data_IF_444403267476
#
_entry.id   IF_444403267476
#
_cell.length_a   1.000
_cell.length_b   1.000
_cell.length_c   1.000
_cell.angle_alpha   90.00
_cell.angle_beta   90.00
_cell.angle_gamma   90.00
#
_symmetry.space_group_name_H-M   'P 1'
#
loop_
_entity.id
_entity.type
_entity.pdbx_description
1 polymer ?
#
# COMPACT_ATOMS: atom_id res chain seq x y z
N UNK A 1 -2.34 -5.80 -7.21
CA UNK A 1 -2.14 -6.27 -5.90
C UNK A 1 -1.18 -6.36 -5.60
N UNK A 2 -0.39 -5.43 -4.73
CA UNK A 2 0.64 -5.52 -4.06
C UNK A 2 1.16 -6.67 -2.81
N UNK A 3 2.38 -7.07 -3.58
CA UNK A 3 3.03 -8.24 -2.75
C UNK A 3 3.69 -7.50 -1.08
N UNK A 4 3.43 -8.00 0.01
CA UNK A 4 4.65 -7.43 1.08
C UNK A 4 5.06 -8.59 0.35
N UNK A 5 6.62 -7.52 0.77
CA UNK A 5 8.08 -7.92 0.88
C UNK A 5 8.27 -8.49 2.19
N UNK A 6 7.88 -10.05 2.40
CA UNK A 6 7.72 -10.65 3.51
C UNK A 6 9.12 -10.83 3.20
N UNK A 7 10.10 -10.91 3.80
CA UNK A 7 11.54 -11.26 4.19
C UNK A 7 11.29 -12.64 4.91
N UNK A 8 11.22 -13.85 4.10
CA UNK A 8 10.92 -15.11 4.82
C UNK A 8 11.15 -16.04 3.68
N UNK A 9 12.39 -16.66 4.69
CA UNK A 9 12.66 -18.23 4.62
C UNK A 9 12.10 -19.38 4.48
N UNK A 10 11.77 -19.95 3.71
CA UNK A 10 11.34 -21.58 3.64
C UNK A 10 11.90 -22.69 3.84
N UNK A 11 12.47 -23.45 5.19
CA UNK A 11 12.92 -24.77 5.01
C UNK A 11 11.79 -25.77 5.12
N UNK A 12 11.72 -26.54 4.36
CA UNK A 12 11.11 -28.32 4.50
C UNK A 12 11.62 -29.19 5.26
N UNK A 13 11.31 -29.08 6.24
CA UNK A 13 11.77 -30.09 7.16
C UNK A 13 12.70 -30.22 8.91
N UNK A 14 11.42 -30.33 9.63
CA UNK A 14 11.52 -30.39 10.94
C UNK A 14 12.62 -29.47 11.92
N UNK A 15 12.70 -28.15 12.24
CA UNK A 15 13.38 -27.87 13.15
C UNK A 15 13.19 -26.37 12.96
N UNK A 16 13.11 -25.84 14.08
CA UNK A 16 12.89 -24.08 14.81
C UNK A 16 13.64 -23.26 13.64
N UNK A 17 12.50 -22.64 12.96
CA UNK A 17 12.68 -21.60 11.71
C UNK A 17 13.97 -20.67 12.30
N UNK A 18 15.38 -19.97 12.23
CA UNK A 18 15.88 -19.11 12.68
C UNK A 18 15.89 -18.00 11.55
N UNK A 19 15.28 -17.29 11.34
CA UNK A 19 15.16 -16.13 10.64
C UNK A 19 16.49 -15.22 9.89
N UNK A 20 17.08 -15.27 8.80
CA UNK A 20 17.90 -14.08 8.33
C UNK A 20 17.45 -12.94 7.53
N UNK A 21 18.05 -11.93 8.19
CA UNK A 21 17.66 -10.46 7.11
C UNK A 21 18.39 -10.46 6.08
N UNK A 22 17.47 -9.89 5.18
CA UNK A 22 17.63 -9.80 3.62
C UNK A 22 16.98 -8.69 3.21
N UNK A 23 18.36 -7.42 3.84
CA UNK A 23 17.90 -6.22 3.45
C UNK A 23 19.30 -5.60 3.40
N UNK A 24 19.51 -4.51 2.75
CA UNK A 24 20.42 -3.32 3.18
C UNK A 24 20.93 -3.33 4.51
N UNK A 25 21.79 -3.52 5.06
CA UNK A 25 22.48 -3.33 6.30
C UNK A 25 22.50 -1.63 6.60
N UNK A 26 21.88 -1.62 7.71
CA UNK A 26 22.35 0.04 8.42
C UNK A 26 21.48 1.54 8.02
N UNK A 27 20.18 1.07 7.38
CA UNK A 27 18.73 2.46 7.32
C UNK A 27 17.90 1.90 7.46
N UNK A 28 16.68 3.26 7.86
CA UNK A 28 15.58 3.15 7.75
C UNK A 28 14.70 3.09 6.81
N UNK A 29 14.07 2.08 6.11
CA UNK A 29 13.31 1.65 4.74
C UNK A 29 12.11 2.13 4.89
N UNK A 30 11.28 3.18 3.56
CA UNK A 30 10.35 4.34 4.24
C UNK A 30 9.03 3.19 3.28
N UNK A 31 9.94 2.62 2.04
CA UNK A 31 8.86 1.29 1.38
C UNK A 31 9.63 1.07 0.41
N UNK A 32 9.12 -0.14 -0.23
CA UNK A 32 9.77 -1.03 -1.21
C UNK A 32 8.86 -2.20 -1.38
N UNK A 33 8.98 -2.76 -3.01
CA UNK A 33 8.27 -3.32 -3.51
C UNK A 33 8.93 -4.50 -4.42
N UNK A 34 8.45 -5.34 -4.83
CA UNK A 34 8.68 -6.70 -5.16
C UNK A 34 8.42 -6.75 -6.52
N UNK A 35 8.86 -7.37 -8.00
CA UNK A 35 8.52 -7.51 -9.00
C UNK A 35 7.72 -8.88 -9.33
N UNK A 36 6.35 -8.81 -9.27
CA UNK A 36 5.78 -10.21 -9.96
C UNK A 36 6.17 -10.98 -10.80
N UNK A 37 7.10 -10.69 -12.21
CA UNK A 37 7.54 -11.14 -13.08
C UNK A 37 8.98 -11.79 -12.92
N UNK A 38 9.60 -11.26 -11.99
CA UNK A 38 11.43 -12.08 -11.21
C UNK A 38 11.11 -11.05 -9.76
N UNK A 39 11.00 -12.02 -9.25
CA UNK A 39 10.98 -11.98 -7.48
C UNK A 39 12.04 -11.88 -6.94
N UNK A 40 13.36 -12.33 -7.92
CA UNK A 40 14.97 -12.04 -8.09
C UNK A 40 15.01 -9.95 -7.65
N UNK A 41 14.01 -9.67 -8.25
CA UNK A 41 14.34 -7.90 -8.54
C UNK A 41 12.79 -7.52 -7.55
N UNK A 42 13.77 -6.56 -6.21
CA UNK A 42 13.28 -5.75 -5.36
C UNK A 42 13.87 -4.52 -5.64
N UNK A 43 13.08 -3.30 -4.99
CA UNK A 43 13.01 -2.31 -4.91
C UNK A 43 12.95 -1.67 -3.51
N UNK A 44 13.79 -0.67 -2.78
CA UNK A 44 13.32 0.01 -1.65
C UNK A 44 14.11 1.25 -1.77
N UNK A 45 13.13 2.26 -0.98
CA UNK A 45 13.08 3.42 -1.02
C UNK A 45 13.67 3.78 0.62
N UNK A 46 14.95 4.28 0.88
CA UNK A 46 15.74 4.74 1.93
C UNK A 46 14.98 5.87 2.75
N UNK A 47 14.52 6.02 4.07
CA UNK A 47 14.05 7.25 4.30
C UNK A 47 15.22 8.90 4.17
N UNK A 48 14.73 9.56 3.11
CA UNK A 48 16.13 10.40 2.69
C UNK A 48 15.20 11.53 1.70
N UNK A 49 15.35 12.78 2.29
CA UNK A 49 14.34 13.58 1.69
C UNK A 49 15.75 13.88 -0.13
N UNK A 50 16.16 13.46 -0.33
CA UNK A 50 17.31 13.20 -1.74
C UNK A 50 17.57 11.55 -1.82
N UNK A 51 16.50 11.04 -2.20
CA UNK A 51 16.14 9.30 -2.72
C UNK A 51 16.58 8.78 -3.62
N UNK A 52 17.75 8.39 -3.30
CA UNK A 52 18.07 7.12 -4.33
C UNK A 52 17.25 5.64 -3.99
N UNK A 53 16.62 4.63 -5.09
CA UNK A 53 16.51 3.68 -4.65
C UNK A 53 17.26 2.53 -4.56
N UNK A 54 17.68 1.87 -3.33
CA UNK A 54 18.57 0.52 -3.44
C UNK A 54 17.54 -0.48 -4.01
N UNK A 55 18.35 -1.29 -5.45
CA UNK A 55 17.77 -2.36 -6.04
C UNK A 55 18.19 -3.96 -5.70
N UNK A 56 17.63 -4.46 -5.94
CA UNK A 56 18.49 -6.19 -5.54
C UNK A 56 17.63 -7.26 -7.01
N UNK A 57 19.14 -7.72 -7.62
CA UNK A 57 18.25 -8.60 -9.13
C UNK A 57 18.60 -9.77 -8.26
N UNK A 58 18.79 -10.63 -7.12
CA UNK A 58 19.26 -11.62 -6.31
C UNK A 58 18.62 -12.21 -4.81
N UNK A 59 17.62 -11.93 -4.96
CA UNK A 59 16.44 -12.21 -4.29
C UNK A 59 17.14 -11.44 -2.75
N UNK A 60 17.31 -10.10 -2.80
CA UNK A 60 18.20 -9.30 -1.87
C UNK A 60 19.44 -9.46 -1.09
N UNK A 61 20.44 -10.68 -1.64
CA UNK A 61 21.62 -10.97 -1.41
C UNK A 61 22.15 -9.93 -1.88
N UNK A 62 22.64 -9.15 -2.85
CA UNK A 62 23.48 -7.83 -2.95
C UNK A 62 22.06 -7.03 -3.29
N UNK A 63 22.91 -5.64 -3.09
CA UNK A 63 21.99 -4.05 -3.14
C UNK A 63 22.93 -3.32 -3.87
N UNK A 64 22.14 -2.67 -5.27
CA UNK A 64 23.06 -1.59 -5.99
C UNK A 64 22.20 -0.29 -6.19
N UNK A 65 22.75 0.66 -5.61
CA UNK A 65 21.71 1.92 -5.16
C UNK A 65 22.18 2.51 -6.71
N UNK A 66 20.42 3.09 -7.58
CA UNK A 66 20.00 3.20 -8.74
C UNK A 66 21.12 4.78 -8.69
N UNK A 67 20.90 5.29 -10.17
CA UNK A 67 21.79 6.53 -10.28
C UNK A 67 20.66 7.91 -10.21
N UNK A 68 19.04 7.45 -10.68
CA UNK A 68 18.03 8.24 -10.49
C UNK A 68 17.86 8.52 -9.50
N UNK A 69 18.14 9.94 -9.27
CA UNK A 69 17.30 10.55 -7.81
C UNK A 69 16.28 11.37 -7.86
N UNK A 70 14.99 11.30 -6.92
CA UNK A 70 14.11 11.61 -6.30
C UNK A 70 14.32 12.86 -5.38
N UNK A 71 13.46 14.04 -5.49
CA UNK A 71 13.48 15.42 -4.60
C UNK A 71 12.30 14.82 -3.84
N UNK A 72 12.49 14.02 -2.68
CA UNK A 72 11.51 13.88 -1.64
C UNK A 72 11.70 12.49 -0.78
N UNK A 73 10.94 12.38 0.40
CA UNK A 73 10.42 11.28 0.63
C UNK A 73 9.71 10.35 -0.13
N UNK A 74 10.09 8.78 -0.37
CA UNK A 74 9.14 8.40 -1.01
C UNK A 74 8.04 7.23 -0.42
N UNK A 75 7.35 7.82 -0.45
CA UNK A 75 6.05 7.38 0.34
C UNK A 75 5.44 6.15 0.38
N UNK A 76 5.44 6.20 -1.23
CA UNK A 76 5.17 4.50 -1.81
C UNK A 76 6.09 4.42 -3.14
N UNK A 77 6.35 3.09 -3.01
CA UNK A 77 6.58 2.36 -4.36
C UNK A 77 5.95 1.28 -5.06
N UNK A 78 5.74 1.20 -6.26
CA UNK A 78 5.01 0.42 -7.12
C UNK A 78 5.73 -0.49 -8.20
N UNK A 79 6.13 -1.32 -8.30
CA UNK A 79 7.04 -2.51 -9.32
C UNK A 79 5.79 -2.79 -10.43
N UNK A 80 5.98 -2.18 -11.81
CA UNK A 80 5.00 -2.87 -12.62
C UNK A 80 5.03 -4.08 -12.98
N UNK A 81 3.61 -5.12 -12.59
CA UNK A 81 3.78 -6.08 -12.70
C UNK A 81 3.81 -7.19 -14.03
N UNK A 82 4.08 -6.78 -15.15
CA UNK A 82 4.60 -7.39 -16.22
C UNK A 82 6.33 -7.13 -16.68
N UNK A 83 6.73 -6.14 -15.73
CA UNK A 83 8.15 -5.26 -16.30
C UNK A 83 8.59 -4.85 -14.95
N UNK A 84 9.76 -5.42 -14.30
CA UNK A 84 10.50 -4.91 -13.29
C UNK A 84 11.20 -3.77 -13.47
N UNK A 85 11.35 -2.76 -14.78
CA UNK A 85 12.12 -2.10 -14.93
C UNK A 85 11.16 -1.15 -15.09
N UNK A 86 9.70 -1.11 -15.09
CA UNK A 86 8.78 0.23 -14.59
C UNK A 86 8.48 0.11 -13.14
N UNK A 87 9.21 1.34 -12.60
CA UNK A 87 8.23 1.61 -11.04
C UNK A 87 7.86 2.86 -11.13
N UNK A 88 6.89 2.94 -10.00
CA UNK A 88 6.47 4.46 -9.77
C UNK A 88 6.61 4.71 -8.45
N UNK A 89 6.63 5.93 -8.24
CA UNK A 89 7.07 6.30 -6.44
C UNK A 89 6.35 7.85 -6.09
N UNK A 90 5.82 7.54 -5.22
CA UNK A 90 4.74 8.89 -4.84
C UNK A 90 5.70 9.28 -3.83
N UNK A 91 5.74 10.62 -4.03
CA UNK A 91 6.50 11.45 -3.19
C UNK A 91 5.81 12.81 -2.28
N UNK A 92 4.46 12.67 -2.18
CA UNK A 92 3.33 13.01 -1.85
C UNK A 92 2.55 14.04 -2.63
N UNK A 93 3.62 15.26 -3.06
CA UNK A 93 2.72 16.19 -3.59
C UNK A 93 2.81 15.72 -5.19
N UNK A 94 3.67 15.11 -5.75
CA UNK A 94 3.72 14.19 -6.83
C UNK A 94 3.87 12.71 -7.37
N UNK A 95 3.81 12.38 -7.97
CA UNK A 95 4.22 10.43 -8.78
C UNK A 95 5.20 10.71 -9.99
N UNK A 96 6.06 9.92 -9.71
CA UNK A 96 7.23 9.72 -11.08
C UNK A 96 7.31 8.59 -11.11
N UNK A 97 7.80 8.42 -12.58
CA UNK A 97 7.47 7.04 -13.15
C UNK A 97 9.09 6.82 -13.79
N UNK A 98 10.00 5.77 -13.61
CA UNK A 98 11.04 5.33 -14.38
C UNK A 98 10.73 3.31 -15.37
N UNK A 99 11.70 3.92 -16.37
CA UNK A 99 11.48 2.81 -17.51
C UNK A 99 12.18 2.35 -17.59
N UNK A 100 13.46 2.47 -16.66
CA UNK A 100 15.23 1.70 -16.89
C UNK A 100 15.24 1.44 -15.91
N UNK A 101 14.70 1.29 -14.50
CA UNK A 101 15.19 0.37 -12.85
C UNK A 101 15.38 1.30 -12.15
N UNK A 102 14.73 2.57 -12.87
CA UNK A 102 15.24 3.74 -11.83
C UNK A 102 16.91 4.25 -11.75
N UNK A 103 17.26 4.75 -13.08
CA UNK A 103 18.33 5.18 -13.48
C UNK A 103 18.03 6.39 -14.33
N UNK A 104 16.84 6.89 -14.65
CA UNK A 104 15.95 8.05 -14.20
C UNK A 104 14.62 7.99 -14.15
N UNK A 105 13.91 9.48 -13.85
CA UNK A 105 12.52 9.64 -13.33
C UNK A 105 11.79 10.62 -14.23
N UNK A 106 10.37 10.13 -14.34
CA UNK A 106 9.74 11.38 -15.25
C UNK A 106 8.55 11.53 -14.27
N UNK A 107 8.30 12.81 -14.03
CA UNK A 107 7.34 13.17 -13.19
C UNK A 107 5.91 13.27 -14.29
N UNK A 108 5.13 12.66 -13.47
CA UNK A 108 4.04 12.90 -14.01
C UNK A 108 2.94 13.50 -13.34
N UNK A 109 1.96 13.91 -14.94
CA UNK A 109 1.04 15.10 -14.61
C UNK A 109 0.06 14.60 -13.83
N UNK A 110 0.06 14.67 -12.98
CA UNK A 110 -0.77 14.66 -11.74
C UNK A 110 -1.99 16.07 -11.24
N UNK A 111 -3.18 15.10 -11.09
CA UNK A 111 -3.76 16.70 -10.15
C UNK A 111 -3.34 17.60 -9.24
N UNK A 112 -3.61 18.90 -8.99
CA UNK A 112 -2.44 19.38 -8.20
C UNK A 112 -3.00 19.69 -6.75
N UNK A 113 -2.46 20.26 -6.06
CA UNK A 113 -3.36 20.38 -4.44
C UNK A 113 -3.38 19.41 -3.78
N UNK A 114 -2.80 17.77 -4.23
CA UNK A 114 -3.26 16.90 -3.82
C UNK A 114 -1.20 16.01 -2.89
N UNK A 115 -2.07 15.75 -1.62
CA UNK A 115 -0.87 15.15 -1.00
C UNK A 115 -1.04 13.22 -1.31
N UNK A 116 -0.48 12.74 -1.99
CA UNK A 116 0.14 11.07 -1.25
C UNK A 116 0.04 10.34 -0.77
N UNK A 117 -0.44 9.37 -0.44
CA UNK A 117 0.52 8.54 0.96
C UNK A 117 0.17 6.90 0.24
N UNK A 118 -0.67 6.26 -0.56
CA UNK A 118 -0.27 5.28 -0.94
C UNK A 118 -1.02 5.29 -2.73
N UNK A 119 -0.06 3.92 -3.21
CA UNK A 119 -0.66 3.73 -4.87
C UNK A 119 -0.97 2.64 -4.76
N UNK A 120 -2.03 1.77 -5.99
CA UNK A 120 -2.08 0.35 -5.91
C UNK A 120 -2.18 0.53 -7.51
N UNK A 121 -1.91 -0.91 -8.48
CA UNK A 121 -1.99 -1.46 -9.72
C UNK A 121 -3.38 -1.77 -9.46
N UNK A 122 -4.49 -1.97 -10.33
CA UNK A 122 -5.51 -2.84 -10.49
C UNK A 122 -4.84 -4.25 -10.80
N UNK A 123 -5.38 -4.85 -10.43
CA UNK A 123 -4.92 -6.34 -10.01
C UNK A 123 -5.34 -6.88 -11.74
N UNK A 124 -6.01 -6.37 -12.10
CA UNK A 124 -6.52 -7.19 -13.36
C UNK A 124 -6.03 -6.19 -14.85
N UNK A 125 -5.71 -5.22 -14.57
CA UNK A 125 -5.11 -4.47 -15.93
C UNK A 125 -4.29 -3.44 -15.37
N UNK A 126 -2.66 -3.33 -15.46
CA UNK A 126 -1.91 -2.81 -14.85
C UNK A 126 -1.79 -1.29 -14.97
N UNK A 127 -1.91 -0.70 -16.76
CA UNK A 127 -2.67 0.38 -17.33
C UNK A 127 -3.30 1.35 -16.04
N UNK A 128 -4.40 0.85 -15.16
CA UNK A 128 -5.07 1.13 -14.52
C UNK A 128 -4.59 1.39 -12.83
N UNK A 129 -3.94 2.85 -12.65
CA UNK A 129 -3.27 3.12 -11.33
C UNK A 129 -3.81 3.96 -10.60
N UNK A 130 -4.00 3.73 -8.97
CA UNK A 130 -4.83 4.46 -8.42
C UNK A 130 -3.76 4.88 -7.51
N UNK A 131 -3.87 6.07 -6.82
CA UNK A 131 -3.56 7.13 -5.55
C UNK A 131 -4.28 7.58 -4.67
N UNK A 132 -4.31 7.23 -3.41
CA UNK A 132 -5.13 8.04 -2.46
C UNK A 132 -4.13 8.56 -1.29
N UNK A 133 -4.96 9.62 -1.04
CA UNK A 133 -4.54 10.85 0.06
C UNK A 133 -4.83 12.08 0.44
N UNK A 134 -4.86 13.11 0.62
CA UNK A 134 -5.63 14.27 0.90
C UNK A 134 -5.64 15.70 -0.16
N UNK A 135 -6.83 16.06 -0.63
CA UNK A 135 -6.36 17.66 -1.34
C UNK A 135 -6.55 18.51 -0.08
N UNK A 136 -5.26 19.30 -0.22
CA UNK A 136 -5.12 20.73 0.20
C UNK A 136 -5.03 22.18 0.08
N UNK A 137 -6.12 22.16 -1.55
CA UNK A 137 -6.41 23.27 -2.02
C UNK A 137 -7.65 23.91 -1.51
N UNK A 138 -8.22 23.17 -0.29
CA UNK A 138 -9.36 23.86 0.34
C UNK A 138 -9.34 23.42 1.96
N UNK A 139 -10.05 24.03 2.33
CA UNK A 139 -10.22 23.83 4.15
C UNK A 139 -11.70 23.56 4.24
N UNK A 140 -11.94 22.63 5.09
CA UNK A 140 -11.12 21.91 5.56
C UNK A 140 -10.86 20.67 4.60
N UNK A 141 -9.48 19.91 4.56
CA UNK A 141 -8.80 18.83 3.79
C UNK A 141 -9.75 18.04 3.58
N UNK A 142 -9.54 17.38 2.09
CA UNK A 142 -10.63 16.25 2.10
C UNK A 142 -10.15 14.96 1.36
N UNK A 143 -10.33 14.09 2.04
CA UNK A 143 -9.70 12.40 1.37
C UNK A 143 -10.02 12.68 -0.67
N UNK A 144 -9.02 11.95 -0.70
CA UNK A 144 -8.71 12.08 -2.41
C UNK A 144 -8.57 10.34 -3.14
N UNK A 145 -8.83 9.95 -3.93
CA UNK A 145 -8.45 8.77 -4.72
C UNK A 145 -7.93 9.68 -6.35
N UNK A 146 -7.23 9.70 -7.01
CA UNK A 146 -6.62 10.03 -7.91
C UNK A 146 -6.54 8.74 -9.38
N UNK A 147 -6.88 8.51 -10.57
CA UNK A 147 -7.19 7.81 -11.47
C UNK A 147 -6.26 7.79 -12.55
N UNK A 148 -5.36 7.14 -12.60
CA UNK A 148 -5.31 6.78 -14.26
C UNK A 148 -5.74 5.65 -14.94
N UNK A 149 -6.21 6.28 -16.15
CA UNK A 149 -6.39 4.28 -16.84
C UNK A 149 -5.34 4.08 -18.11
N UNK A 150 -4.56 4.95 -17.90
CA UNK A 150 -3.46 5.19 -19.19
C UNK A 150 -1.92 4.68 -18.78
N UNK A 151 -1.69 4.42 -17.81
CA UNK A 151 -0.40 3.99 -17.30
C UNK A 151 0.31 5.40 -16.32
N UNK A 152 -0.39 6.04 -15.97
CA UNK A 152 -0.13 7.09 -15.70
C UNK A 152 0.38 8.60 -16.46
N UNK A 153 -0.27 8.59 -17.81
CA UNK A 153 0.22 9.64 -18.83
C UNK A 153 -1.25 10.85 -18.33
N UNK A 154 -2.93 10.48 -18.10
CA UNK A 154 -3.39 11.14 -17.76
C UNK A 154 -4.24 10.97 -16.37
N UNK A 155 -4.98 11.58 -15.58
CA UNK A 155 -5.34 11.35 -14.16
C UNK A 155 -7.02 12.27 -14.15
N UNK A 156 -7.59 11.40 -13.79
CA UNK A 156 -8.85 11.94 -12.57
C UNK A 156 -8.52 12.41 -11.26
N UNK A 157 -9.35 13.16 -10.57
CA UNK A 157 -9.68 13.73 -9.11
C UNK A 157 -11.07 13.32 -8.80
N UNK A 158 -11.10 11.97 -7.74
CA UNK A 158 -12.57 12.09 -6.48
C UNK A 158 -11.70 12.69 -5.39
N UNK A 159 -12.43 13.60 -4.75
CA UNK A 159 -12.74 13.94 -3.73
C UNK A 159 -13.89 13.60 -2.62
N UNK A 160 -13.79 13.49 -1.49
CA UNK A 160 -14.91 12.43 -0.46
C UNK A 160 -14.80 12.92 0.70
N UNK A 161 -15.50 12.39 1.68
CA UNK A 161 -15.37 12.47 2.94
C UNK A 161 -15.25 14.38 3.25
N UNK A 162 -16.31 14.98 2.99
CA UNK A 162 -16.47 16.23 2.74
C UNK A 162 -16.79 16.80 4.29
N UNK A 163 -16.13 16.65 5.28
CA UNK A 163 -16.81 16.64 6.62
C UNK A 163 -16.23 18.40 6.70
N UNK A 164 -16.84 18.83 7.86
CA UNK A 164 -16.06 19.78 8.49
C UNK A 164 -14.29 19.89 9.26
N UNK A 165 -14.04 18.88 9.16
CA UNK A 165 -13.06 18.65 10.02
C UNK A 165 -11.84 18.20 8.73
N UNK A 166 -10.36 18.57 8.82
CA UNK A 166 -9.64 17.85 7.59
C UNK A 166 -9.54 16.60 7.80
N UNK A 167 -9.56 16.00 6.55
CA UNK A 167 -9.89 14.53 6.30
C UNK A 167 -8.79 14.16 5.74
N UNK A 168 -8.03 12.77 6.05
CA UNK A 168 -6.87 12.49 5.08
C UNK A 168 -6.95 11.04 5.14
N UNK A 169 -6.91 10.71 3.52
CA UNK A 169 -6.17 9.16 2.92
C UNK A 169 -5.13 8.61 3.40
N UNK A 170 -4.79 7.39 3.91
CA UNK A 170 -3.96 6.67 4.05
C UNK A 170 -3.47 5.73 3.70
N UNK A 171 -4.10 4.39 3.31
CA UNK A 171 -3.80 3.16 2.86
C UNK A 171 -5.56 3.21 1.82
N UNK A 172 -5.00 2.10 1.17
CA UNK A 172 -5.78 1.69 -0.38
C UNK A 172 -5.62 0.53 -0.87
N UNK A 173 -6.95 -0.66 -0.49
CA UNK A 173 -7.08 -1.70 -1.45
C UNK A 173 -7.78 -1.46 -2.50
N UNK A 174 -7.36 -2.03 -3.71
CA UNK A 174 -8.74 -2.69 -4.74
C UNK A 174 -9.04 -3.95 -4.76
N UNK A 175 -10.49 -4.58 -4.75
CA UNK A 175 -10.80 -5.71 -4.57
C UNK A 175 -10.01 -6.50 -5.63
N UNK A 176 -9.61 -7.64 -5.89
CA UNK A 176 -8.71 -8.15 -7.07
C UNK A 176 -9.27 -9.45 -8.12
N UNK A 177 -10.91 -9.13 -7.78
CA UNK A 177 -12.20 -9.78 -8.19
C UNK A 177 -13.08 -9.17 -8.79
N UNK A 178 -13.07 -8.24 -8.24
CA UNK A 178 -14.14 -6.92 -8.54
C UNK A 178 -13.72 -5.26 -8.62
N UNK A 179 -12.75 -5.52 -9.63
CA UNK A 179 -12.12 -4.52 -9.62
C UNK A 179 -12.43 -2.71 -10.07
N UNK A 180 -13.72 -3.01 -9.76
CA UNK A 180 -14.57 -1.73 -9.65
C UNK A 180 -15.12 -1.71 -8.34
N UNK A 181 -14.53 -2.39 -7.50
CA UNK A 181 -14.65 -1.99 -5.49
C UNK A 181 -13.44 -1.47 -5.51
N UNK A 182 -12.89 -0.18 -4.47
CA UNK A 182 -11.68 0.33 -3.94
C UNK A 182 -12.35 0.62 -2.62
N UNK A 183 -11.55 0.41 -1.65
CA UNK A 183 -11.22 0.95 -0.41
C UNK A 183 -10.13 2.23 -0.18
N UNK A 184 -10.61 3.04 0.60
CA UNK A 184 -9.66 3.83 1.48
C UNK A 184 -9.76 4.08 2.75
N UNK A 185 -8.86 3.71 3.32
CA UNK A 185 -8.64 4.03 4.96
C UNK A 185 -7.92 5.20 4.59
N UNK A 186 -8.42 6.02 6.05
CA UNK A 186 -8.08 7.71 6.18
C UNK A 186 -8.12 7.93 7.67
N UNK A 187 -8.18 9.09 7.90
CA UNK A 187 -8.24 9.73 9.62
C UNK A 187 -8.69 10.87 9.18
N UNK A 188 -9.74 11.98 10.33
CA UNK A 188 -10.55 12.83 10.32
C UNK A 188 -9.56 13.50 11.78
N UNK A 189 -9.48 14.81 11.55
CA UNK A 189 -8.73 15.49 12.45
C UNK A 189 -9.67 15.93 13.94
N UNK A 190 -11.03 15.08 13.54
CA UNK A 190 -11.68 14.77 15.14
C UNK A 190 -11.44 13.63 15.73
N UNK A 191 -10.23 12.92 15.19
CA UNK A 191 -9.44 12.13 15.86
C UNK A 191 -10.33 10.12 15.83
N UNK A 192 -10.77 10.49 14.44
CA UNK A 192 -11.85 9.40 14.06
C UNK A 192 -11.19 8.60 12.61
N UNK A 193 -10.69 7.38 12.98
CA UNK A 193 -10.50 6.32 11.64
C UNK A 193 -11.53 6.28 10.80
N UNK A 194 -11.25 6.49 9.42
CA UNK A 194 -12.85 6.26 8.60
C UNK A 194 -12.46 4.82 7.57
N UNK A 195 -13.06 4.52 6.88
CA UNK A 195 -13.02 3.91 5.95
C UNK A 195 -13.96 3.94 4.95
N UNK A 196 -13.62 4.06 3.64
CA UNK A 196 -14.69 4.74 2.74
C UNK A 196 -14.75 3.42 1.84
N UNK A 197 -15.93 2.93 0.56
CA UNK A 197 -15.68 1.77 -0.17
C UNK A 197 -16.18 2.78 -1.02
N UNK A 198 -15.94 2.45 -2.03
CA UNK A 198 -16.55 2.79 -3.94
C UNK A 198 -16.73 1.35 -4.53
N UNK A 199 -17.99 1.63 -5.25
CA UNK A 199 -18.14 0.23 -5.89
C UNK A 199 -18.10 0.58 -7.69
N UNK A 200 -17.85 1.65 -7.87
CA UNK A 200 -17.83 2.34 -9.18
C UNK A 200 -16.43 3.25 -9.44
N UNK A 201 -15.32 2.42 -9.05
CA UNK A 201 -14.34 2.92 -9.83
C UNK A 201 -13.81 3.96 -9.48
N UNK A 202 -14.14 4.29 -7.86
CA UNK A 202 -14.23 6.10 -6.93
C UNK A 202 -15.25 6.94 -7.58
N UNK A 203 -15.72 6.82 -8.06
CA UNK A 203 -17.00 7.92 -8.68
C UNK A 203 -17.97 8.32 -7.41
N UNK A 204 -18.39 7.64 -6.32
CA UNK A 204 -19.23 7.66 -5.74
C UNK A 204 -18.85 6.51 -4.14
N UNK A 205 -18.75 7.56 -3.20
CA UNK A 205 -18.19 6.47 -1.80
C UNK A 205 -19.52 6.59 -1.07
N UNK A 206 -19.52 5.48 -0.17
CA UNK A 206 -19.99 5.12 1.06
C UNK A 206 -19.09 5.01 2.43
N UNK A 207 -19.07 5.70 3.64
CA UNK A 207 -18.57 5.36 5.22
C UNK A 207 -18.99 4.12 5.35
N UNK A 208 -17.72 3.33 5.75
CA UNK A 208 -18.44 1.77 6.33
C UNK A 208 -18.36 1.91 7.95
N UNK A 209 -19.23 1.39 8.65
CA UNK A 209 -19.19 1.60 10.08
C UNK A 209 -17.82 1.05 10.84
N UNK A 210 -16.63 1.46 10.44
CA UNK A 210 -15.13 1.27 10.90
C UNK A 210 -14.73 1.62 11.94
N UNK A 211 -14.62 3.37 12.41
CA UNK A 211 -15.40 4.20 12.85
C UNK A 211 -14.54 4.25 14.45
N UNK A 212 -13.04 3.36 14.68
CA UNK A 212 -12.25 3.57 15.73
C UNK A 212 -11.57 5.04 15.78
N UNK A 213 -11.40 5.43 17.40
CA UNK A 213 -10.85 6.46 17.86
C UNK A 213 -9.29 6.55 17.92
N UNK A 214 -8.60 7.58 17.97
CA UNK A 214 -7.44 7.56 17.76
C UNK A 214 -6.28 7.47 16.91
N UNK A 215 -6.20 6.79 16.06
CA UNK A 215 -5.11 5.54 14.50
C UNK A 215 -5.46 5.89 13.56
N UNK A 216 -4.54 6.33 12.71
CA UNK A 216 -4.41 5.84 11.31
C UNK A 216 -4.66 4.62 10.63
N UNK A 217 -5.63 4.31 9.75
CA UNK A 217 -5.61 2.85 8.93
C UNK A 217 -4.30 2.94 8.14
N UNK A 218 -3.37 2.24 8.16
CA UNK A 218 -1.98 2.10 7.81
C UNK A 218 -2.17 0.88 6.66
N UNK A 219 -2.74 -0.49 6.84
CA UNK A 219 -3.01 -1.37 5.71
C UNK A 219 -4.67 -1.88 5.85
N UNK A 220 -4.61 -2.11 4.48
CA UNK A 220 -5.97 -2.76 4.00
C UNK A 220 -5.38 -3.56 3.33
N UNK A 221 -6.14 -5.21 3.26
CA UNK A 221 -5.90 -6.33 2.30
C UNK A 221 -7.32 -6.90 2.35
N UNK A 222 -7.54 -7.31 1.03
CA UNK A 222 -8.72 -7.93 0.78
C UNK A 222 -8.34 -9.29 0.13
N UNK A 223 -9.13 -10.40 0.34
CA UNK A 223 -8.66 -11.41 -0.17
C UNK A 223 -9.04 -11.82 -1.48
N UNK A 224 -8.18 -12.56 -2.27
CA UNK A 224 -8.35 -12.71 -3.70
C UNK A 224 -8.95 -14.14 -3.91
N UNK A 225 -9.15 -14.85 -3.38
CA UNK A 225 -10.71 -15.74 -2.94
C UNK A 225 -11.50 -15.59 -2.55
N UNK A 226 -11.75 -14.37 -1.71
CA UNK A 226 -12.93 -13.81 -1.05
C UNK A 226 -13.40 -12.75 -0.96
N UNK A 227 -14.40 -11.68 -1.87
CA UNK A 227 -13.60 -10.52 -1.56
C UNK A 227 -14.65 -9.87 -0.33
N UNK A 228 -15.50 -10.36 0.50
CA UNK A 228 -16.18 -10.44 1.98
C UNK A 228 -15.10 -10.44 2.49
N UNK A 229 -14.05 -10.98 2.79
CA UNK A 229 -13.05 -11.22 3.34
C UNK A 229 -11.96 -10.02 3.64
N UNK A 230 -12.01 -9.24 4.20
CA UNK A 230 -11.05 -8.06 3.99
C UNK A 230 -10.34 -7.74 5.96
N UNK A 231 -9.48 -7.48 5.76
CA UNK A 231 -8.66 -6.68 7.09
C UNK A 231 -8.35 -5.60 6.65
N UNK A 232 -7.99 -4.89 8.06
CA UNK A 232 -7.70 -3.65 8.10
C UNK A 232 -6.74 -3.37 9.47
N UNK A 233 -5.74 -2.59 9.67
CA UNK A 233 -5.16 -2.43 10.61
C UNK A 233 -4.86 -1.16 11.23
N UNK A 234 -5.11 -0.50 11.46
CA UNK A 234 -4.86 0.82 12.10
C UNK A 234 -3.49 0.83 13.19
N UNK A 235 -2.88 1.97 13.46
CA UNK A 235 -1.41 2.30 13.44
C UNK A 235 -1.00 0.95 14.88
N UNK A 236 -2.10 1.10 15.87
CA UNK A 236 -1.93 0.73 17.07
C UNK A 236 -2.77 -0.34 17.78
N UNK A 237 -4.00 -0.22 17.13
CA UNK A 237 -4.97 -0.87 17.62
C UNK A 237 -5.36 -2.63 17.18
N UNK A 238 -3.85 -2.86 16.52
CA UNK A 238 -4.79 -4.27 16.32
C UNK A 238 -4.84 -4.36 14.78
N UNK A 239 -5.30 -5.81 14.38
CA UNK A 239 -5.85 -6.37 13.31
C UNK A 239 -7.56 -6.32 13.47
N UNK A 240 -8.08 -6.03 12.44
CA UNK A 240 -9.62 -6.37 12.53
C UNK A 240 -10.03 -6.66 11.04
N UNK A 241 -10.82 -7.59 11.46
CA UNK A 241 -11.49 -8.79 10.34
C UNK A 241 -12.91 -8.76 9.65
N UNK A 242 -13.47 -8.56 8.46
CA UNK A 242 -14.97 -8.56 8.24
C UNK A 242 -14.88 -9.24 7.07
N UNK A 243 -15.99 -10.20 7.57
CA UNK A 243 -16.34 -11.17 6.66
C UNK A 243 -17.47 -10.87 5.35
N UNK A 244 -18.27 -9.44 5.35
CA UNK A 244 -19.08 -8.91 4.81
C UNK A 244 -19.17 -7.70 4.18
N UNK A 245 -17.31 -7.55 3.67
CA UNK A 245 -17.28 -6.94 2.79
C UNK A 245 -17.62 -4.80 3.57
N UNK A 246 -17.24 -5.40 5.03
CA UNK A 246 -16.55 -4.26 6.34
C UNK A 246 -17.67 -3.48 6.75
N UNK A 247 -19.09 -4.28 6.55
CA UNK A 247 -20.24 -4.01 7.01
C UNK A 247 -20.21 -4.37 8.93
N UNK A 248 -19.17 -5.43 8.99
CA UNK A 248 -18.73 -5.27 10.74
C UNK A 248 -17.24 -5.94 10.28
N UNK A 249 -17.08 -5.82 12.20
CA UNK A 249 -16.05 -6.14 12.31
C UNK A 249 -15.48 -6.91 13.49
N UNK A 250 -14.53 -7.47 13.27
CA UNK A 250 -14.16 -8.59 14.42
C UNK A 250 -12.33 -8.37 14.93
N UNK A 251 -12.23 -7.61 15.93
CA UNK A 251 -10.48 -7.45 16.17
C UNK A 251 -9.97 -8.95 16.83
N UNK A 252 -9.19 -9.07 15.93
CA UNK A 252 -8.61 -10.40 15.23
C UNK A 252 -6.82 -10.55 16.38
N UNK A 253 -6.11 -9.52 16.52
CA UNK A 253 -5.31 -9.83 17.44
C UNK A 253 -4.66 -7.91 17.97
N UNK A 254 -3.89 -7.93 18.65
CA UNK A 254 -3.93 -7.11 19.37
C UNK A 254 -2.45 -6.46 18.88
N UNK A 255 -1.94 -6.78 18.10
CA UNK A 255 -0.64 -6.03 17.39
C UNK A 255 -0.82 -4.97 16.84
N UNK A 256 0.53 -4.03 17.24
CA UNK A 256 0.16 -2.81 17.14
C UNK A 256 1.29 -2.36 16.19
N UNK A 257 1.90 -0.76 15.86
CA UNK A 257 2.74 -0.43 14.16
C UNK A 257 2.56 -1.39 13.19
N UNK A 258 1.34 -1.97 13.08
CA UNK A 258 0.88 -2.70 11.67
C UNK A 258 1.30 -2.17 10.56
N UNK A 259 1.91 -2.04 9.78
CA UNK A 259 2.56 -0.85 8.29
C UNK A 259 1.79 -1.56 7.34
N UNK A 260 2.23 -2.95 6.80
CA UNK A 260 1.20 -3.73 5.78
C UNK A 260 0.74 -4.83 6.37
N UNK A 261 -0.29 -5.54 5.24
CA UNK A 261 -1.26 -6.82 5.41
C UNK A 261 -0.58 -7.57 3.46
N UNK A 262 -0.41 -8.56 3.57
CA UNK A 262 -0.83 -9.39 2.69
C UNK A 262 -1.17 -11.12 2.68
N UNK A 263 -1.67 -11.43 2.04
CA UNK A 263 -1.88 -13.29 2.10
C UNK A 263 -0.83 -13.94 1.24
N UNK A 264 -1.04 -15.17 1.69
CA UNK A 264 0.04 -15.84 0.77
C UNK A 264 -0.60 -16.07 -0.35
N UNK A 265 0.14 -16.80 -1.59
CA UNK A 265 -0.07 -17.20 -2.58
C UNK A 265 -0.66 -18.32 -2.35
N UNK A 266 -1.86 -18.53 -2.90
CA UNK A 266 -2.50 -20.01 -2.99
C UNK A 266 -3.31 -20.59 -1.54
N UNK A 267 -2.91 -19.79 -0.90
CA UNK A 267 -4.06 -20.10 0.58
C UNK A 267 -4.45 -18.33 0.95
N UNK A 268 -5.59 -18.46 0.96
CA UNK A 268 -6.15 -17.15 1.32
C UNK A 268 -6.65 -17.67 3.29
N UNK A 269 -6.60 -18.48 3.65
CA UNK A 269 -6.49 -18.19 4.88
C UNK A 269 -4.99 -18.16 5.58
N UNK A 270 -3.85 -18.08 5.00
CA UNK A 270 -2.56 -17.43 5.67
C UNK A 270 -2.56 -16.02 5.20
N UNK A 271 -1.96 -15.01 6.73
CA UNK A 271 -2.09 -13.53 6.47
C UNK A 271 -0.73 -13.38 6.79
N UNK A 272 -0.33 -12.31 6.39
CA UNK A 272 1.27 -11.85 7.16
C UNK A 272 1.13 -10.18 7.45
N UNK A 273 1.85 -9.58 8.81
CA UNK A 273 1.45 -8.51 8.52
C UNK A 273 2.78 -7.70 9.60
N UNK A 274 3.40 -7.02 8.78
CA UNK A 274 4.43 -6.21 9.29
C UNK A 274 4.58 -5.52 10.24
N UNK A 275 5.63 -5.34 11.11
CA UNK A 275 5.47 -4.49 12.34
C UNK A 275 6.58 -3.60 12.07
N UNK A 276 6.71 -2.62 12.87
CA UNK A 276 8.22 -2.02 13.34
C UNK A 276 9.15 -3.32 13.85
N UNK A 277 8.93 -4.04 14.33
CA UNK A 277 9.67 -5.14 14.89
C UNK A 277 10.01 -6.36 14.03
N UNK A 278 8.74 -6.26 13.60
CA UNK A 278 8.58 -8.19 12.90
C UNK A 278 7.57 -8.45 11.92
N UNK A 279 8.23 -9.66 11.18
CA UNK A 279 6.53 -10.28 10.51
C UNK A 279 5.88 -11.47 11.36
N UNK A 280 4.69 -10.83 10.94
CA UNK A 280 3.64 -11.91 12.07
C UNK A 280 3.19 -12.98 10.88
N UNK A 281 3.02 -14.28 11.33
CA UNK A 281 2.22 -14.60 10.31
C UNK A 281 1.02 -15.48 10.80
N UNK A 282 -0.38 -15.53 10.37
CA UNK A 282 -1.47 -16.54 11.13
C UNK A 282 -2.11 -17.41 9.54
N UNK A 283 -2.44 -18.91 10.12
CA UNK A 283 -2.39 -19.54 9.00
C UNK A 283 -3.88 -20.05 9.26
N UNK A 284 -4.77 -19.31 10.15
CA UNK A 284 -6.35 -19.26 9.95
C UNK A 284 -7.11 -18.12 10.12
N UNK A 285 -6.46 -17.20 8.77
CA UNK A 285 -7.18 -15.45 9.05
C UNK A 285 -7.39 -14.63 10.25
N UNK A 286 -6.04 -14.33 10.97
CA UNK A 286 -6.19 -14.13 12.25
C UNK A 286 -6.98 -14.76 13.31
N UNK A 287 -7.65 -15.82 13.38
CA UNK A 287 -7.85 -16.84 14.43
C UNK A 287 -6.66 -16.99 15.69
#
# INVERSE_FOLDING_TARGET
MKRLLVIVSVCFGLLLALWTPVGPGGGNVYSGDISNTNPAVIYFAPYNSSTRLVKSTDEGTTWVQTTGVLSGYVYDLLVHPADPSIVYACLGSSIYRTTDGGASWMRLNTPSSNYFREMAFNPQNPNVIYATGYYYGASPYKQVLVRSDDGGNTWSAFYFDTTTTNAYGYSLAIDPVDTATVYVGGYRASGLTTLHRSSDRGQTWEELPFGISGYYPYAIYISPANSNLIFVAPYTSGIYRSTDRGQTWTRVTSLAAVYRLTGASGNPAVLYASTSGSVYRSQDTGR
#
